data_IF_739251449322
#
_entry.id   IF_739251449322
#
_cell.length_a   1.000
_cell.length_b   1.000
_cell.length_c   1.000
_cell.angle_alpha   90.00
_cell.angle_beta   90.00
_cell.angle_gamma   90.00
#
_symmetry.space_group_name_H-M   'P 1'
#
loop_
_entity.id
_entity.type
_entity.pdbx_description
1 polymer ?
#
# COMPACT_ATOMS: atom_id res chain seq x y z
N UNK A 1 12.67 -9.18 15.62
CA UNK A 1 12.29 -7.73 15.48
C UNK A 1 10.55 -7.44 15.60
N UNK A 2 10.24 -6.44 15.60
CA UNK A 2 8.37 -5.65 15.24
C UNK A 2 8.09 -5.52 14.61
N UNK A 3 7.35 -5.02 13.96
CA UNK A 3 6.66 -4.04 13.01
C UNK A 3 5.40 -3.73 13.17
N UNK A 4 5.24 -2.68 12.88
CA UNK A 4 3.71 -1.98 13.02
C UNK A 4 3.10 -2.51 11.60
N UNK A 5 2.20 -2.69 11.98
CA UNK A 5 1.11 -3.76 10.64
C UNK A 5 -0.72 -2.98 11.31
N UNK A 6 -1.26 -2.78 10.04
CA UNK A 6 -2.22 -2.32 10.28
C UNK A 6 -3.17 -3.27 9.78
N UNK A 7 -3.05 -4.29 8.68
CA UNK A 7 -3.98 -5.16 7.90
C UNK A 7 -3.35 -6.54 7.68
N UNK A 8 -3.73 -7.51 7.78
CA UNK A 8 -3.12 -8.65 7.04
C UNK A 8 -4.58 -9.53 6.23
N UNK A 9 -4.97 -8.89 5.17
CA UNK A 9 -5.86 -9.38 4.23
C UNK A 9 -5.43 -10.65 3.54
N UNK A 10 -6.33 -11.08 3.59
CA UNK A 10 -5.79 -13.26 2.89
C UNK A 10 -7.37 -12.88 1.80
N UNK A 11 -6.67 -13.87 0.51
CA UNK A 11 -7.70 -13.65 -0.49
C UNK A 11 -7.18 -12.88 -1.62
N UNK A 12 -5.76 -12.20 -1.66
CA UNK A 12 -6.47 -10.73 -2.49
C UNK A 12 -5.90 -11.41 -3.94
N UNK A 13 -6.69 -10.95 -4.83
CA UNK A 13 -6.46 -11.14 -6.14
C UNK A 13 -5.90 -10.02 -6.99
N UNK A 14 -5.70 -8.95 -6.65
CA UNK A 14 -4.93 -7.72 -7.01
C UNK A 14 -3.87 -7.12 -6.71
N UNK A 15 -3.43 -7.71 -5.98
CA UNK A 15 -1.55 -7.60 -5.10
C UNK A 15 -0.89 -8.55 -6.05
N UNK A 16 -0.72 -8.84 -7.21
CA UNK A 16 0.04 -9.59 -7.76
C UNK A 16 -0.53 -11.12 -8.30
N UNK A 17 0.47 -11.72 -8.75
CA UNK A 17 -0.28 -13.09 -9.45
C UNK A 17 -0.81 -13.85 -8.36
N UNK A 18 -1.73 -14.25 -9.08
CA UNK A 18 -2.47 -15.89 -8.51
C UNK A 18 -3.33 -15.45 -7.11
N UNK A 19 -3.33 -15.94 -5.97
CA UNK A 19 -4.22 -15.92 -4.58
C UNK A 19 -3.12 -15.22 -3.86
N UNK A 20 -3.30 -14.21 -3.06
CA UNK A 20 -2.43 -13.90 -2.03
C UNK A 20 -2.91 -13.37 -0.94
N UNK A 21 -1.93 -13.29 0.42
CA UNK A 21 -1.88 -12.53 1.82
C UNK A 21 -1.04 -11.13 1.43
N UNK A 22 -2.05 -10.26 1.52
CA UNK A 22 -1.19 -9.12 1.34
C UNK A 22 -1.43 -8.74 3.28
N UNK A 23 0.04 -7.90 3.66
CA UNK A 23 0.17 -7.80 4.30
C UNK A 23 0.84 -5.93 4.73
N UNK A 24 -0.19 -5.26 5.01
CA UNK A 24 0.29 -3.76 4.72
C UNK A 24 0.23 -3.19 6.31
N UNK A 25 1.90 -2.47 5.89
CA UNK A 25 2.61 -1.84 6.88
C UNK A 25 2.42 -0.63 7.65
N UNK A 26 2.57 -0.19 8.77
CA UNK A 26 2.15 1.77 8.88
C UNK A 26 3.50 2.06 8.65
N UNK A 27 3.54 3.66 8.50
CA UNK A 27 4.54 4.38 7.72
C UNK A 27 4.27 4.50 6.02
N UNK A 28 4.51 5.47 5.84
CA UNK A 28 4.29 5.86 4.85
C UNK A 28 5.26 7.40 4.28
N UNK A 29 6.16 7.71 3.69
CA UNK A 29 6.90 9.41 3.45
C UNK A 29 6.15 10.17 2.55
N UNK A 30 4.94 9.55 1.83
CA UNK A 30 4.33 9.97 1.21
C UNK A 30 3.10 10.87 1.59
N UNK A 31 2.61 11.22 0.82
CA UNK A 31 1.31 12.28 1.08
C UNK A 31 0.28 12.39 0.04
N UNK A 32 -0.11 11.71 -0.51
CA UNK A 32 -0.90 10.97 -1.81
C UNK A 32 -2.07 11.82 -1.82
N UNK A 33 -2.81 12.64 -2.27
CA UNK A 33 -4.35 13.38 -2.02
C UNK A 33 -4.88 12.14 -2.11
N UNK A 34 -4.75 11.25 -3.01
CA UNK A 34 -5.77 10.35 -3.26
C UNK A 34 -5.47 8.76 -2.45
N UNK A 35 -4.98 8.80 -1.55
CA UNK A 35 -4.49 7.34 -0.66
C UNK A 35 -5.68 6.98 -0.44
N UNK A 36 -5.80 5.59 -1.04
CA UNK A 36 -6.67 4.84 -0.61
C UNK A 36 -6.15 4.19 1.12
N UNK A 37 -5.15 4.28 1.51
CA UNK A 37 -4.69 3.94 2.88
C UNK A 37 -4.66 5.02 3.84
N UNK A 38 -5.48 6.18 4.22
CA UNK A 38 -4.47 6.82 4.63
C UNK A 38 -4.23 6.53 6.65
N UNK A 39 -5.03 5.84 6.65
CA UNK A 39 -4.36 4.96 8.04
C UNK A 39 -2.93 4.67 8.64
N UNK A 40 -2.57 4.10 6.84
CA UNK A 40 -0.84 3.87 6.85
C UNK A 40 -0.08 4.97 6.45
N UNK A 41 -0.59 6.37 6.84
CA UNK A 41 0.58 7.53 6.60
C UNK A 41 1.49 7.73 7.93
N UNK A 42 0.94 7.47 9.05
CA UNK A 42 1.54 7.54 10.22
C UNK A 42 2.35 6.02 10.60
N UNK A 43 3.10 6.08 11.05
CA UNK A 43 4.24 4.90 11.45
C UNK A 43 3.70 4.34 12.93
N UNK A 44 2.43 4.71 13.59
CA UNK A 44 2.52 4.44 14.92
C UNK A 44 0.84 4.03 14.95
N UNK A 45 0.90 3.56 16.15
CA UNK A 45 -0.88 3.11 16.21
C UNK A 45 -1.61 3.85 16.09
N UNK A 46 -3.15 4.29 15.71
CA UNK A 46 -4.28 5.15 15.54
C UNK A 46 -5.54 4.96 16.34
N UNK A 47 -6.46 5.99 16.67
CA UNK A 47 -7.44 5.85 17.10
C UNK A 47 -8.30 5.94 15.69
N UNK A 48 -8.92 5.46 15.23
CA UNK A 48 -9.81 5.12 14.06
C UNK A 48 -11.65 5.74 14.73
N UNK A 49 -12.69 6.54 14.00
CA UNK A 49 -13.58 7.02 14.86
C UNK A 49 -14.75 6.38 13.20
N UNK A 50 -15.45 5.63 13.39
CA UNK A 50 -16.78 5.53 11.99
C UNK A 50 -17.73 5.94 12.78
N UNK A 51 -17.81 7.30 11.93
CA UNK A 51 -19.27 7.97 12.66
C UNK A 51 -20.49 7.40 12.58
N UNK A 52 -20.85 6.62 11.02
CA UNK A 52 -21.94 6.05 10.34
C UNK A 52 -22.20 4.81 11.25
N UNK A 53 -21.15 4.20 12.05
CA UNK A 53 -21.37 3.09 12.86
C UNK A 53 -22.10 3.32 14.59
N UNK A 54 -21.95 4.38 14.59
CA UNK A 54 -21.98 5.30 15.98
C UNK A 54 -23.69 5.54 16.15
N UNK A 55 -24.07 4.52 17.30
CA UNK A 55 -25.07 4.77 17.95
C UNK A 55 -25.48 5.86 19.25
N UNK A 56 -24.41 6.57 18.87
CA UNK A 56 -24.45 7.92 20.28
C UNK A 56 -24.63 7.05 21.77
N UNK A 57 -24.77 5.49 22.15
CA UNK A 57 -25.15 4.78 23.31
C UNK A 57 -24.04 5.03 24.79
N UNK A 58 -22.62 5.84 24.28
CA UNK A 58 -21.91 6.35 25.79
C UNK A 58 -20.50 5.41 26.53
N UNK A 59 -21.32 4.16 25.90
CA UNK A 59 -20.46 3.55 26.62
C UNK A 59 -18.44 3.52 26.45
N UNK A 60 -18.15 3.98 25.13
CA UNK A 60 -17.21 3.96 25.21
C UNK A 60 -16.55 5.38 25.93
N UNK A 61 -17.34 6.39 26.25
CA UNK A 61 -17.38 7.83 26.99
C UNK A 61 -17.17 7.21 28.45
N UNK A 62 -18.22 5.90 29.12
CA UNK A 62 -18.27 5.67 30.24
C UNK A 62 -17.18 4.83 30.33
N UNK A 63 -16.43 3.84 29.93
CA UNK A 63 -14.73 3.18 30.22
C UNK A 63 -13.63 3.43 30.10
N UNK A 64 -13.76 4.85 29.13
CA UNK A 64 -12.55 5.26 28.92
C UNK A 64 -11.59 5.85 29.84
N UNK A 65 -10.63 5.70 30.48
CA UNK A 65 -10.30 6.54 31.84
C UNK A 65 -9.23 7.95 31.58
N UNK A 66 -8.99 8.19 30.59
CA UNK A 66 -8.70 9.11 30.31
C UNK A 66 -9.61 10.30 29.47
N UNK A 67 -11.02 10.07 29.45
CA UNK A 67 -11.58 10.67 28.68
C UNK A 67 -11.39 10.54 27.09
N UNK A 68 -12.27 10.34 26.31
CA UNK A 68 -12.10 10.62 24.56
C UNK A 68 -11.00 11.31 24.20
N UNK A 69 -10.92 12.82 24.86
CA UNK A 69 -10.06 13.62 24.51
C UNK A 69 -8.44 13.45 24.40
N UNK A 70 -8.31 12.55 25.27
CA UNK A 70 -6.35 12.16 25.62
C UNK A 70 -6.66 10.38 25.43
N UNK A 71 -6.43 10.85 24.23
CA UNK A 71 -6.49 9.04 24.08
C UNK A 71 -4.64 8.40 23.91
N UNK A 72 -4.58 7.30 25.12
CA UNK A 72 -3.22 6.58 25.18
C UNK A 72 -3.84 5.44 24.24
N UNK A 73 -4.31 4.93 23.28
CA UNK A 73 -4.62 3.69 22.88
C UNK A 73 -5.04 2.39 23.57
N UNK A 74 -5.43 2.85 24.42
CA UNK A 74 -5.64 1.66 25.92
C UNK A 74 -6.72 0.62 24.85
N UNK A 75 -7.67 0.75 24.45
CA UNK A 75 -7.98 -0.32 23.65
C UNK A 75 -10.12 -0.50 24.25
N UNK A 76 -9.73 -0.20 25.63
CA UNK A 76 -11.51 -0.14 26.42
C UNK A 76 -12.62 0.24 25.55
N UNK A 77 -11.99 1.54 24.99
CA UNK A 77 -13.62 1.70 24.10
C UNK A 77 -13.72 1.14 22.73
N UNK A 78 -12.78 0.21 22.05
CA UNK A 78 -13.02 -0.33 21.16
C UNK A 78 -13.47 -2.10 21.42
N UNK A 79 -12.93 -2.48 22.51
CA UNK A 79 -13.60 -3.56 23.40
C UNK A 79 -15.31 -3.32 23.78
N UNK A 80 -15.57 -2.04 23.78
CA UNK A 80 -17.14 -2.02 25.02
C UNK A 80 -18.11 -1.06 23.50
N UNK A 81 -17.61 -1.36 22.13
CA UNK A 81 -18.10 -0.93 21.52
C UNK A 81 -18.95 -1.56 20.56
N UNK A 82 -20.45 -2.00 21.14
CA UNK A 82 -21.19 -3.03 20.26
C UNK A 82 -21.26 -2.90 18.85
N UNK A 83 -20.71 -1.67 18.29
CA UNK A 83 -21.09 -1.74 17.00
C UNK A 83 -19.79 -1.35 15.90
N UNK A 84 -18.16 -1.59 16.78
CA UNK A 84 -17.59 -1.44 16.12
C UNK A 84 -17.16 -0.82 15.04
N UNK A 85 -17.50 1.13 16.09
CA UNK A 85 -17.49 2.33 15.74
C UNK A 85 -16.18 2.80 16.25
N UNK A 86 -15.31 2.27 16.87
CA UNK A 86 -13.94 2.14 17.57
C UNK A 86 -12.77 1.89 16.82
N UNK A 87 -11.84 1.77 16.18
CA UNK A 87 -10.81 0.53 16.18
C UNK A 87 -9.57 1.29 16.21
N UNK A 88 -8.82 0.39 16.81
CA UNK A 88 -6.98 1.12 16.74
C UNK A 88 -6.54 0.69 15.82
N UNK A 89 -6.07 1.20 14.68
CA UNK A 89 -5.36 0.99 13.51
C UNK A 89 -4.07 0.84 13.97
N UNK A 90 -2.95 -0.75 13.60
CA UNK A 90 -1.84 -0.76 13.68
C UNK A 90 -2.00 -1.30 15.09
N UNK A 91 -1.33 -2.35 15.09
CA UNK A 91 -0.41 -3.21 16.12
C UNK A 91 0.81 -3.71 15.87
N UNK A 92 2.04 -3.67 17.07
CA UNK A 92 3.07 -4.29 16.85
C UNK A 92 2.90 -6.06 16.23
N UNK A 93 3.80 -6.47 15.35
CA UNK A 93 3.58 -8.04 15.13
C UNK A 93 5.49 -8.35 15.32
N UNK A 94 5.35 -9.82 15.64
CA UNK A 94 7.10 -10.30 15.50
C UNK A 94 6.89 -10.50 13.78
N UNK A 95 8.05 -11.11 13.69
CA UNK A 95 7.72 -11.95 11.70
C UNK A 95 7.19 -13.14 12.11
N UNK A 96 7.92 -14.21 12.76
CA UNK A 96 6.72 -15.32 13.32
C UNK A 96 5.07 -15.30 13.36
N UNK A 97 4.77 -14.23 14.13
CA UNK A 97 3.57 -14.30 13.83
C UNK A 97 2.83 -13.95 12.52
N UNK A 98 3.06 -13.01 12.03
CA UNK A 98 3.17 -12.33 10.45
C UNK A 98 3.42 -13.90 9.42
N UNK A 99 5.06 -14.65 9.80
CA UNK A 99 4.87 -15.94 8.85
C UNK A 99 3.28 -16.77 9.50
N UNK A 100 3.36 -17.05 10.65
CA UNK A 100 2.07 -18.16 10.93
C UNK A 100 0.78 -17.84 9.90
N UNK A 101 0.28 -16.42 9.93
CA UNK A 101 -0.63 -15.87 9.21
C UNK A 101 -0.47 -16.11 8.06
N UNK A 102 0.16 -15.84 7.21
CA UNK A 102 0.52 -16.33 6.09
C UNK A 102 0.73 -17.88 5.42
N UNK A 103 1.42 -18.47 5.75
CA UNK A 103 1.32 -20.12 6.55
C UNK A 103 0.15 -20.73 5.86
N UNK A 104 -1.25 -19.78 6.56
CA UNK A 104 -2.21 -20.65 6.42
C UNK A 104 -3.21 -20.69 5.03
N UNK A 105 -2.42 -19.78 3.99
CA UNK A 105 -3.06 -19.84 2.38
C UNK A 105 -1.71 -20.56 1.68
N UNK A 106 -1.10 -21.51 2.24
CA UNK A 106 0.19 -21.90 1.56
C UNK A 106 -0.84 -22.78 0.22
N UNK A 107 -1.22 -23.84 0.50
CA UNK A 107 -2.19 -24.33 -0.41
C UNK A 107 -2.71 -23.52 -1.64
N UNK A 108 -3.17 -22.48 -0.87
CA UNK A 108 -4.02 -21.31 -2.14
C UNK A 108 -3.17 -20.70 -2.79
N UNK A 109 -1.71 -20.42 -2.50
CA UNK A 109 -0.68 -20.05 -3.10
C UNK A 109 -0.24 -20.99 -4.13
N UNK A 110 -0.36 -22.22 -3.35
CA UNK A 110 0.22 -23.33 -4.91
C UNK A 110 -0.22 -23.81 -5.73
N UNK A 111 -1.65 -24.35 -5.70
CA UNK A 111 -2.91 -24.14 -6.43
C UNK A 111 -2.64 -22.88 -7.91
N UNK A 112 -2.66 -21.81 -7.33
CA UNK A 112 -2.69 -19.92 -8.06
C UNK A 112 -1.69 -19.94 -8.39
N UNK A 113 -0.44 -20.08 -7.99
CA UNK A 113 0.69 -19.38 -8.27
C UNK A 113 1.17 -18.19 -7.56
N UNK A 114 0.34 -18.32 -6.38
CA UNK A 114 0.19 -17.08 -5.34
C UNK A 114 1.09 -16.80 -4.70
N UNK A 115 1.15 -16.34 -3.30
CA UNK A 115 2.12 -15.71 -2.66
C UNK A 115 1.57 -14.78 -2.00
N UNK A 116 2.56 -14.03 -1.27
CA UNK A 116 2.33 -13.08 0.19
C UNK A 116 3.30 -11.52 -0.59
N UNK A 117 2.13 -10.63 -0.62
CA UNK A 117 2.64 -9.25 -0.77
C UNK A 117 2.33 -8.59 0.34
N UNK A 118 3.85 -7.72 0.42
CA UNK A 118 4.13 -6.63 1.49
C UNK A 118 3.98 -5.51 0.98
N UNK A 119 2.62 -4.45 1.68
CA UNK A 119 2.46 -3.28 1.13
C UNK A 119 2.07 -2.44 1.99
N UNK A 120 1.12 -1.61 2.48
CA UNK A 120 0.45 -0.96 2.96
C UNK A 120 0.97 0.75 3.11
N UNK A 121 1.68 1.56 3.78
CA UNK A 121 2.07 2.77 3.48
C UNK A 121 3.39 2.96 2.62
N UNK A 122 4.33 2.42 3.36
CA UNK A 122 5.74 2.29 2.55
C UNK A 122 6.45 0.97 3.34
N UNK A 123 6.24 -0.36 2.68
CA UNK A 123 6.77 -1.06 3.93
C UNK A 123 8.32 -1.33 3.84
N UNK A 124 9.20 -0.80 3.10
CA UNK A 124 10.61 -0.27 3.34
C UNK A 124 11.01 0.68 4.23
N UNK A 125 10.00 1.11 4.86
CA UNK A 125 10.72 1.99 5.69
C UNK A 125 11.13 1.17 7.11
N UNK A 126 10.26 0.09 6.96
CA UNK A 126 10.36 -0.91 8.51
C UNK A 126 11.84 -2.23 7.57
N UNK A 127 12.44 -1.69 6.73
CA UNK A 127 13.57 -2.75 6.08
C UNK A 127 13.85 -3.91 6.64
N UNK A 128 14.70 -3.78 8.25
CA UNK A 128 15.13 -5.17 8.96
C UNK A 128 14.18 -6.16 9.38
N UNK A 129 12.53 -5.49 9.27
CA UNK A 129 11.54 -6.28 9.99
C UNK A 129 11.36 -6.78 8.46
N UNK A 130 10.98 -6.16 7.23
CA UNK A 130 10.53 -6.42 5.70
C UNK A 130 11.82 -7.83 5.45
N UNK A 131 13.22 -7.54 5.41
CA UNK A 131 14.53 -8.17 5.00
C UNK A 131 13.78 -9.97 6.11
N UNK A 132 13.79 -9.69 7.77
CA UNK A 132 13.40 -11.17 8.31
C UNK A 132 12.65 -11.43 7.32
N UNK A 133 10.97 -10.76 7.59
CA UNK A 133 10.08 -11.90 7.14
C UNK A 133 10.13 -12.01 5.55
N UNK A 134 10.66 -11.29 4.30
CA UNK A 134 10.76 -11.66 2.82
C UNK A 134 11.47 -13.02 3.48
N UNK A 135 13.02 -13.49 4.10
CA UNK A 135 13.64 -14.07 3.96
C UNK A 135 13.03 -15.56 4.82
N UNK A 136 11.83 -15.40 5.61
CA UNK A 136 11.30 -16.33 6.38
C UNK A 136 10.17 -16.94 5.05
N UNK A 137 9.73 -16.40 4.17
CA UNK A 137 9.02 -16.35 3.48
C UNK A 137 9.11 -17.37 2.26
N UNK A 138 10.57 -16.67 2.24
CA UNK A 138 11.24 -18.06 0.75
C UNK A 138 11.85 -19.14 1.46
N UNK A 139 11.88 -18.87 2.77
CA UNK A 139 12.73 -20.23 3.22
C UNK A 139 11.18 -21.11 3.30
N UNK A 140 9.98 -20.72 3.62
CA UNK A 140 8.92 -21.40 3.12
C UNK A 140 8.15 -21.89 2.17
N UNK A 141 9.16 -22.09 0.59
CA UNK A 141 8.55 -21.89 -0.37
C UNK A 141 7.66 -21.04 -0.64
N UNK A 142 7.47 -20.04 -0.33
CA UNK A 142 6.22 -18.86 -0.32
C UNK A 142 6.68 -17.98 -1.52
N UNK A 143 6.01 -17.73 -2.55
CA UNK A 143 6.63 -16.70 -3.38
C UNK A 143 6.09 -15.31 -2.84
N UNK A 144 7.15 -14.08 -2.76
CA UNK A 144 7.35 -12.75 -2.14
C UNK A 144 7.01 -11.49 -3.41
N UNK A 145 6.35 -10.98 -2.78
CA UNK A 145 6.24 -9.70 -3.10
C UNK A 145 6.14 -8.69 -2.77
N UNK A 146 6.82 -7.54 -3.19
CA UNK A 146 7.08 -6.17 -2.59
C UNK A 146 6.22 -4.86 -3.16
N UNK A 147 5.22 -4.40 -2.94
CA UNK A 147 4.35 -3.40 -3.32
C UNK A 147 5.12 -1.77 -2.91
N UNK A 148 5.68 -1.13 -3.39
CA UNK A 148 5.97 -0.39 -3.29
C UNK A 148 6.49 1.17 -4.33
N UNK A 149 6.15 2.52 -3.59
CA UNK A 149 6.34 3.17 -4.16
C UNK A 149 7.74 4.27 -4.58
N UNK A 150 8.46 3.10 -4.21
CA UNK A 150 9.83 3.33 -4.70
C UNK A 150 10.82 4.60 -3.74
N UNK A 151 9.89 5.81 -3.01
CA UNK A 151 10.84 6.89 -2.97
C UNK A 151 11.41 6.35 -1.22
N UNK A 152 12.43 6.11 -1.36
CA UNK A 152 14.07 5.23 -0.36
C UNK A 152 15.22 5.03 -1.13
N UNK A 153 15.91 5.30 0.15
CA UNK A 153 17.35 4.86 -0.41
C UNK A 153 17.55 3.41 -0.86
N UNK A 154 18.58 3.21 -2.63
CA UNK A 154 18.34 2.30 -3.32
C UNK A 154 19.18 1.24 -1.93
N UNK A 155 20.17 1.39 -1.06
CA UNK A 155 20.30 0.25 -0.39
C UNK A 155 19.27 -0.57 -0.12
N UNK A 156 18.20 0.18 0.00
CA UNK A 156 17.15 -0.91 1.02
C UNK A 156 17.00 -2.31 -0.08
N UNK A 157 16.78 -1.51 -1.26
CA UNK A 157 16.24 -2.65 -2.36
C UNK A 157 17.55 -3.54 -2.11
N UNK A 158 18.65 -3.04 -2.50
CA UNK A 158 19.26 -4.29 -2.50
C UNK A 158 19.73 -5.43 -1.11
N UNK A 159 19.26 -4.89 -0.16
CA UNK A 159 18.83 -5.26 1.24
C UNK A 159 17.82 -6.89 1.00
N UNK A 160 16.96 -6.34 0.27
CA UNK A 160 16.09 -6.96 -0.15
C UNK A 160 15.62 -8.24 -1.51
N UNK A 161 16.71 -7.47 -2.50
CA UNK A 161 16.51 -8.07 -3.97
C UNK A 161 16.50 -9.40 -3.86
N UNK A 162 17.10 -9.85 -2.66
CA UNK A 162 18.03 -11.36 -2.69
C UNK A 162 16.64 -12.60 -2.46
N UNK A 163 15.56 -11.83 -1.55
CA UNK A 163 14.13 -12.64 -0.79
C UNK A 163 12.89 -11.85 -1.53
N UNK A 164 13.12 -10.92 -2.63
CA UNK A 164 11.63 -10.78 -3.29
C UNK A 164 12.04 -11.31 -4.85
N UNK A 165 10.52 -12.12 -4.91
CA UNK A 165 10.33 -11.95 -6.29
C UNK A 165 9.86 -11.86 -7.47
N UNK A 166 8.88 -10.66 -6.74
CA UNK A 166 8.00 -9.77 -7.80
C UNK A 166 7.78 -8.52 -6.78
N UNK A 167 8.79 -7.18 -7.48
CA UNK A 167 8.27 -5.78 -7.56
C UNK A 167 6.82 -5.50 -8.01
N UNK A 168 6.18 -5.07 -7.03
CA UNK A 168 4.87 -4.48 -7.59
C UNK A 168 5.50 -2.57 -7.28
N UNK A 169 5.70 -2.07 -8.83
CA UNK A 169 6.20 -0.67 -8.61
C UNK A 169 5.12 0.55 -9.04
N UNK A 170 4.95 1.31 -7.65
CA UNK A 170 4.07 2.10 -8.87
C UNK A 170 4.80 3.51 -8.91
N UNK A 171 4.17 4.11 -10.21
CA UNK A 171 4.42 5.45 -11.03
C UNK A 171 3.44 5.83 -11.01
N UNK A 172 3.38 7.03 -10.45
CA UNK A 172 2.30 7.58 -9.78
C UNK A 172 1.96 9.22 -10.96
N UNK A 173 3.07 9.94 -11.14
CA UNK A 173 2.83 10.83 -12.10
C UNK A 173 4.55 10.76 -12.46
N UNK A 174 4.50 11.24 -13.69
CA UNK A 174 5.94 11.54 -14.84
C UNK A 174 6.49 13.24 -14.27
N UNK A 175 5.65 13.95 -14.58
CA UNK A 175 5.71 15.01 -13.85
C UNK A 175 6.62 15.65 -12.61
N UNK A 176 7.80 16.02 -12.38
CA UNK A 176 7.57 15.98 -10.68
C UNK A 176 6.91 17.15 -10.50
N UNK A 177 7.10 18.54 -10.89
CA UNK A 177 6.05 19.25 -9.73
C UNK A 177 4.54 19.02 -9.60
N UNK A 178 4.04 17.91 -10.92
CA UNK A 178 2.62 17.83 -10.83
C UNK A 178 2.37 16.29 -9.23
N UNK A 179 3.84 15.43 -9.69
CA UNK A 179 3.94 14.98 -8.36
C UNK A 179 4.60 15.18 -6.84
N UNK A 180 4.81 16.24 -7.19
CA UNK A 180 5.43 17.20 -5.72
C UNK A 180 4.28 17.44 -4.86
N UNK A 181 3.40 18.30 -5.71
CA UNK A 181 2.21 18.90 -5.70
C UNK A 181 0.91 17.76 -5.02
N UNK A 182 0.51 16.33 -5.67
CA UNK A 182 0.12 15.63 -5.85
C UNK A 182 0.40 14.97 -4.75
N UNK A 183 1.26 14.39 -4.19
CA UNK A 183 2.22 13.25 -4.01
C UNK A 183 2.87 13.42 -2.85
N UNK A 184 3.53 14.63 -2.43
CA UNK A 184 4.24 15.46 -1.78
C UNK A 184 5.52 15.12 -1.30
N UNK A 185 5.74 14.69 -3.03
CA UNK A 185 7.50 14.81 -3.06
C UNK A 185 7.53 14.54 -4.46
N UNK A 186 8.98 15.33 -4.89
CA UNK A 186 9.70 14.62 -6.41
C UNK A 186 9.50 13.25 -6.51
N UNK A 187 9.58 12.88 -7.90
CA UNK A 187 9.42 11.34 -8.41
C UNK A 187 11.30 11.07 -8.93
N UNK A 188 12.02 12.11 -8.91
CA UNK A 188 13.41 11.66 -8.89
C UNK A 188 14.16 10.14 -8.98
N UNK A 189 14.04 10.46 -7.28
CA UNK A 189 14.53 9.37 -6.63
C UNK A 189 13.88 7.75 -6.88
N UNK A 190 12.39 8.41 -7.28
CA UNK A 190 11.41 7.01 -7.60
C UNK A 190 11.95 6.44 -8.59
N UNK A 191 12.09 7.57 -10.20
CA UNK A 191 12.31 6.86 -11.76
C UNK A 191 13.86 6.67 -11.50
N UNK A 192 14.59 6.84 -10.66
CA UNK A 192 15.75 6.27 -10.25
C UNK A 192 16.00 5.08 -9.71
N UNK A 193 15.83 4.66 -9.02
CA UNK A 193 15.19 3.55 -8.36
C UNK A 193 14.78 2.25 -9.13
N UNK A 194 13.74 3.01 -9.98
CA UNK A 194 12.80 1.96 -11.05
C UNK A 194 13.95 1.34 -11.87
N UNK A 195 14.44 2.62 -12.71
CA UNK A 195 15.70 2.22 -13.48
C UNK A 195 16.47 1.26 -13.51
N UNK A 196 17.59 1.40 -12.25
CA UNK A 196 18.15 0.69 -11.69
C UNK A 196 17.69 -1.11 -11.72
N UNK A 197 15.92 -1.58 -10.91
CA UNK A 197 15.77 -2.69 -11.16
C UNK A 197 15.41 -3.00 -12.22
N UNK A 198 14.89 -2.05 -12.92
CA UNK A 198 14.85 -2.81 -14.60
C UNK A 198 16.05 -3.03 -15.22
N UNK A 199 17.25 -2.28 -14.77
CA UNK A 199 18.99 -2.67 -15.63
C UNK A 199 19.23 -3.61 -14.99
N UNK A 200 18.64 -3.90 -13.62
CA UNK A 200 19.09 -5.59 -12.91
C UNK A 200 18.59 -6.61 -13.64
N UNK A 201 17.25 -6.46 -14.49
CA UNK A 201 16.59 -7.42 -14.92
C UNK A 201 15.74 -7.81 -14.00
N UNK A 202 15.43 -6.97 -12.57
CA UNK A 202 14.33 -7.59 -11.59
C UNK A 202 13.09 -7.62 -12.47
N UNK A 203 12.08 -9.19 -11.67
CA UNK A 203 10.78 -9.17 -11.86
C UNK A 203 10.17 -8.02 -11.49
N UNK A 204 9.43 -6.56 -12.39
CA UNK A 204 9.11 -5.75 -12.10
C UNK A 204 7.56 -5.71 -12.31
N UNK A 205 6.33 -5.19 -11.86
CA UNK A 205 5.38 -4.61 -12.25
C UNK A 205 4.87 -3.33 -12.13
N UNK A 206 4.81 -2.36 -13.42
CA UNK A 206 4.68 -1.31 -13.19
C UNK A 206 2.84 -1.11 -12.95
N UNK A 207 2.81 -0.25 -11.64
CA UNK A 207 1.41 -0.18 -10.84
C UNK A 207 0.85 1.65 -11.25
N UNK A 208 0.32 2.55 -12.17
CA UNK A 208 -0.30 3.36 -12.86
C UNK A 208 -1.54 3.87 -12.29
N UNK A 209 -1.80 4.23 -10.76
CA UNK A 209 -3.32 4.61 -10.39
C UNK A 209 -3.39 5.95 -11.66
N UNK A 210 -4.85 5.52 -12.14
CA UNK A 210 -5.59 6.83 -12.75
C UNK A 210 -6.25 8.13 -12.17
N UNK A 211 -5.75 9.19 -11.95
CA UNK A 211 -6.73 9.67 -11.56
C UNK A 211 -6.91 10.92 -12.42
N UNK A 212 -8.36 11.10 -12.14
CA UNK A 212 -8.92 11.83 -13.60
C UNK A 212 -8.56 13.12 -13.58
N UNK A 213 -8.26 14.00 -12.64
CA UNK A 213 -8.26 15.59 -13.31
C UNK A 213 -6.58 15.63 -13.10
N UNK A 214 -5.56 14.46 -12.94
CA UNK A 214 -4.26 14.66 -12.38
C UNK A 214 -3.67 13.68 -13.12
N UNK A 215 -3.31 12.66 -13.62
CA UNK A 215 -2.23 11.82 -14.49
C UNK A 215 -3.47 11.33 -15.75
N UNK A 216 -4.55 11.37 -15.93
CA UNK A 216 -5.18 10.83 -17.39
C UNK A 216 -5.12 11.27 -18.21
N UNK A 217 -4.31 11.68 -18.51
CA UNK A 217 -3.60 12.52 -20.14
C UNK A 217 -2.71 11.30 -21.05
N UNK A 218 -2.73 11.46 -22.46
CA UNK A 218 -2.39 10.43 -23.19
C UNK A 218 -0.54 11.16 -23.04
N UNK A 219 -0.18 12.46 -23.10
CA UNK A 219 1.22 13.25 -22.65
C UNK A 219 1.96 12.43 -21.55
N UNK A 220 0.64 11.80 -20.58
CA UNK A 220 1.70 11.82 -19.52
C UNK A 220 1.80 10.03 -19.57
N UNK A 221 1.03 9.11 -20.11
CA UNK A 221 1.17 7.82 -20.14
C UNK A 221 2.46 7.59 -21.39
N UNK A 222 2.47 8.50 -22.36
CA UNK A 222 3.24 9.02 -23.10
C UNK A 222 4.95 8.55 -22.57
N UNK A 223 4.90 9.92 -21.80
CA UNK A 223 5.95 10.11 -21.40
C UNK A 223 6.83 9.02 -20.30
N UNK A 224 5.61 8.29 -19.51
CA UNK A 224 6.00 7.02 -18.86
C UNK A 224 6.09 6.06 -19.31
N UNK A 225 5.47 5.79 -20.18
CA UNK A 225 5.83 4.95 -21.52
C UNK A 225 7.28 4.85 -21.95
N UNK A 226 7.75 5.93 -22.57
CA UNK A 226 8.89 6.51 -23.22
C UNK A 226 10.06 5.79 -21.73
N UNK A 227 9.77 6.54 -20.90
CA UNK A 227 11.09 6.80 -20.15
C UNK A 227 11.00 5.09 -19.66
N UNK A 228 9.87 4.20 -18.98
CA UNK A 228 9.98 2.71 -18.72
C UNK A 228 10.88 1.61 -20.17
N UNK A 229 10.36 2.26 -21.14
CA UNK A 229 11.39 1.38 -22.32
C UNK A 229 12.60 1.45 -22.51
N UNK A 230 13.15 2.74 -21.74
CA UNK A 230 14.58 3.25 -22.24
C UNK A 230 15.25 2.76 -21.05
N UNK A 231 14.76 2.59 -19.69
CA UNK A 231 15.27 1.28 -18.53
C UNK A 231 15.66 0.04 -18.61
N UNK A 232 14.40 -0.47 -19.62
CA UNK A 232 14.45 -1.86 -19.89
C UNK A 232 12.80 -2.27 -19.43
N UNK A 233 12.81 -3.48 -19.52
CA UNK A 233 11.33 -4.91 -19.60
C UNK A 233 10.53 -4.44 -18.75
N UNK A 234 9.25 -3.94 -18.41
CA UNK A 234 9.00 -4.61 -16.66
C UNK A 234 8.09 -5.86 -17.85
N UNK A 235 7.83 -6.71 -16.63
CA UNK A 235 7.16 -8.10 -17.22
C UNK A 235 5.25 -7.51 -17.27
N UNK A 236 4.81 -6.63 -16.42
CA UNK A 236 3.40 -6.33 -16.81
C UNK A 236 3.26 -4.45 -16.32
N UNK A 237 2.73 -4.02 -17.20
CA UNK A 237 2.01 -2.54 -17.16
C UNK A 237 0.68 -2.63 -16.47
N UNK A 238 -0.01 -2.44 -15.58
CA UNK A 238 -1.33 -2.23 -15.23
C UNK A 238 -1.66 -0.46 -14.92
N UNK A 239 -2.82 -0.37 -15.54
CA UNK A 239 -3.65 0.72 -15.04
C UNK A 239 -4.33 0.79 -14.12
N UNK A 240 -4.38 1.70 -12.90
CA UNK A 240 -5.17 1.40 -11.66
C UNK A 240 -6.27 2.54 -11.96
N UNK A 241 -7.69 2.35 -12.19
CA UNK A 241 -8.76 3.57 -12.28
C UNK A 241 -9.41 3.95 -11.06
N UNK A 242 -8.60 5.42 -10.17
CA UNK A 242 -9.30 5.73 -9.34
C UNK A 242 -10.48 5.07 -8.65
N UNK A 243 -11.01 4.34 -7.24
CA UNK A 243 -11.62 4.33 -6.82
C UNK A 243 -12.31 5.22 -5.56
N UNK A 244 -13.11 5.23 -4.73
CA UNK A 244 -13.55 6.08 -3.66
C UNK A 244 -13.69 5.14 -2.32
N UNK A 245 -13.57 3.55 -2.50
CA UNK A 245 -13.48 3.15 -1.30
C UNK A 245 -12.43 3.13 -0.25
N UNK A 246 -11.67 3.99 -0.24
CA UNK A 246 -10.92 4.38 0.96
C UNK A 246 -11.63 5.88 1.37
N UNK A 247 -12.41 6.75 0.92
CA UNK A 247 -12.73 8.01 1.32
C UNK A 247 -13.58 7.96 2.87
N UNK A 248 -14.35 6.46 3.37
CA UNK A 248 -14.84 6.68 4.56
C UNK A 248 -13.62 6.85 5.88
N UNK A 249 -12.39 6.01 5.64
CA UNK A 249 -11.32 6.26 6.26
C UNK A 249 -10.64 7.33 6.51
N UNK A 250 -10.77 8.54 5.42
CA UNK A 250 -10.51 9.86 6.12
C UNK A 250 -11.44 10.44 6.72
N UNK A 251 -12.81 10.41 6.67
CA UNK A 251 -13.55 10.63 7.84
C UNK A 251 -13.36 9.97 9.42
N UNK A 252 -13.18 8.53 9.55
CA UNK A 252 -12.63 7.92 10.44
C UNK A 252 -11.53 8.05 11.11
N UNK A 253 -10.78 9.32 10.51
CA UNK A 253 -8.72 9.53 10.58
C UNK A 253 -9.90 11.31 11.29
N UNK A 254 -10.73 12.00 11.13
CA UNK A 254 -11.02 12.84 11.58
C UNK A 254 -10.32 14.23 10.35
N UNK A 255 -10.07 13.41 9.00
CA UNK A 255 -9.17 14.59 8.04
C UNK A 255 -10.15 14.89 7.06
N UNK A 256 -9.88 15.93 6.51
CA UNK A 256 -10.72 16.09 4.76
C UNK A 256 -10.85 15.18 3.95
N UNK A 257 -11.54 15.16 2.92
CA UNK A 257 -11.92 14.07 2.17
C UNK A 257 -11.21 15.49 0.63
N UNK A 258 -10.51 15.08 -0.52
CA UNK A 258 -10.35 15.39 -1.52
C UNK A 258 -10.96 14.43 -2.65
N UNK A 259 -12.07 15.55 -3.56
CA UNK A 259 -13.10 14.60 -3.96
C UNK A 259 -12.09 14.31 -5.32
N UNK A 260 -11.29 12.88 -5.90
CA UNK A 260 -10.76 12.46 -7.07
C UNK A 260 -12.39 11.37 -7.63
N UNK A 261 -12.07 11.18 -9.19
CA UNK A 261 -12.66 10.65 -10.31
C UNK A 261 -11.41 9.50 -10.73
N UNK A 262 -12.10 8.67 -11.06
CA UNK A 262 -11.65 7.63 -11.96
C UNK A 262 -12.06 8.41 -13.90
N UNK A 263 -11.34 8.31 -14.78
CA UNK A 263 -11.51 8.12 -16.14
C UNK A 263 -12.98 7.41 -16.53
N UNK A 264 -13.66 8.26 -17.33
CA UNK A 264 -14.63 7.04 -18.05
C UNK A 264 -13.92 5.72 -18.44
N UNK A 265 -14.88 4.68 -19.13
CA UNK A 265 -14.58 3.29 -19.51
C UNK A 265 -13.91 3.61 -20.70
N UNK A 266 -14.63 4.32 -21.74
CA UNK A 266 -13.98 4.71 -23.21
C UNK A 266 -12.54 5.50 -22.37
N UNK A 267 -12.74 6.32 -22.04
CA UNK A 267 -11.10 6.91 -21.78
C UNK A 267 -9.90 6.21 -21.06
N UNK A 268 -10.29 5.29 -20.26
CA UNK A 268 -9.62 4.49 -19.75
C UNK A 268 -9.15 2.84 -20.60
N UNK A 269 -10.33 2.91 -21.35
CA UNK A 269 -9.65 1.98 -22.27
C UNK A 269 -8.64 2.43 -24.03
N UNK A 270 -8.64 3.90 -23.66
CA UNK A 270 -8.00 4.47 -25.13
C UNK A 270 -6.40 4.73 -24.38
N UNK A 271 -6.50 4.85 -22.89
CA UNK A 271 -5.14 5.11 -22.26
C UNK A 271 -4.70 3.76 -22.06
N UNK A 272 -5.10 2.97 -21.79
CA UNK A 272 -4.81 0.99 -21.89
C UNK A 272 -3.99 0.82 -22.99
N UNK A 273 -4.70 1.11 -24.86
CA UNK A 273 -3.94 1.30 -25.88
C UNK A 273 -2.59 1.30 -25.86
N UNK A 274 -2.10 3.01 -25.52
CA UNK A 274 -1.11 3.46 -25.40
C UNK A 274 0.36 1.94 -24.70
N UNK A 275 -0.44 1.39 -23.99
CA UNK A 275 0.86 0.17 -23.33
C UNK A 275 0.94 -0.91 -24.40
N UNK A 276 -0.39 -1.28 -25.41
CA UNK A 276 0.01 -2.41 -26.39
C UNK A 276 0.60 -1.94 -27.27
#
# INVERSE_FOLDING_TARGET
MKAIIFDIERNSYVDGPGIRTTVFFKGCNLRCAWCHNPESQRAVPQMMFYKNRCTGCGKCREKCPNGLEKCDLCGKCTLYCPHDAREICGREYTADEVLLEVIKDKALYEISGGGVTFSGGECMLQIDFLEEILRKCKNAGIHTAVDTAGHVPYERFEQIIPYTDLFLYDVKCFDSEKHSRYVGVGNELILENLKRLLSANKPVWIRIPIIGAVNATEEELQSIKKYLFSCGTPEKIELLPYHAMGEHKYAALGKEIHPFSAPCKEKMKHLENIFL
#
